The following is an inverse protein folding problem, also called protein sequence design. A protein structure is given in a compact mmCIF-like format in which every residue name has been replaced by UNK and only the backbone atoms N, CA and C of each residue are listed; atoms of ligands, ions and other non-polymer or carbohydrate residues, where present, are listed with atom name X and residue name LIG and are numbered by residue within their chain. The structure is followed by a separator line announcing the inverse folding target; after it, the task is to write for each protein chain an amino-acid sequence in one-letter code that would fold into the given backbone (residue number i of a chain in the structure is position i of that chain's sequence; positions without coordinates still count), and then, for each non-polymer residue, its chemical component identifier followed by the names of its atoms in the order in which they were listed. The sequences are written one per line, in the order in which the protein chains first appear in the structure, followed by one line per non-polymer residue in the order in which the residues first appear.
data_IF_191275294173
#
_entry.id   IF_191275294173
#
_cell.length_a   1.000
_cell.length_b   1.000
_cell.length_c   1.000
_cell.angle_alpha   90.00
_cell.angle_beta   90.00
_cell.angle_gamma   90.00
#
_symmetry.space_group_name_H-M   'P 1'
#
loop_
_entity.id
_entity.type
_entity.pdbx_description
1 polymer ?
#
# COMPACT_ATOMS: atom_id res chain seq x y z
N UNK A 1 -23.90 -8.44 36.20
CA UNK A 1 -23.67 -8.55 35.00
C UNK A 1 -24.01 -7.81 33.62
N UNK A 2 -23.16 -7.33 33.24
CA UNK A 2 -23.53 -6.54 31.90
C UNK A 2 -22.61 -7.19 30.78
N UNK A 3 -23.18 -8.32 30.19
CA UNK A 3 -22.17 -8.70 28.66
C UNK A 3 -22.45 -7.27 27.89
N UNK A 4 -20.82 -6.87 27.58
CA UNK A 4 -20.95 -5.84 26.52
C UNK A 4 -20.58 -6.66 25.36
N UNK A 5 -21.84 -6.48 24.57
CA UNK A 5 -21.64 -7.20 22.98
C UNK A 5 -20.72 -7.13 22.18
N UNK A 6 -19.04 -7.17 22.27
CA UNK A 6 -17.98 -7.49 21.89
C UNK A 6 -18.58 -8.21 20.20
N UNK A 7 -19.22 -7.54 19.57
CA UNK A 7 -19.81 -7.55 17.86
C UNK A 7 -18.03 -7.88 17.37
N UNK A 8 -18.07 -8.63 16.75
CA UNK A 8 -16.76 -8.88 16.04
C UNK A 8 -16.15 -7.62 14.66
N UNK A 9 -14.84 -7.45 16.24
CA UNK A 9 -14.06 -6.32 15.50
C UNK A 9 -13.53 -6.36 14.61
N UNK A 10 -14.10 -5.56 13.09
CA UNK A 10 -14.36 -5.46 11.72
C UNK A 10 -12.10 -5.62 11.46
N UNK A 11 -11.84 -6.71 11.05
CA UNK A 11 -9.99 -7.04 11.13
C UNK A 11 -9.67 -5.58 10.64
N UNK A 12 -9.11 -4.68 11.22
CA UNK A 12 -9.22 -3.29 10.93
C UNK A 12 -7.55 -3.59 9.64
N UNK A 13 -8.54 -2.90 8.58
CA UNK A 13 -8.35 -2.40 7.61
C UNK A 13 -8.16 -1.23 8.05
N UNK A 14 -6.48 -0.28 7.90
CA UNK A 14 -6.20 0.61 8.48
C UNK A 14 -4.73 1.30 7.60
N UNK A 15 -5.14 2.42 7.72
CA UNK A 15 -4.28 3.16 6.59
C UNK A 15 -3.26 3.59 7.48
N UNK A 16 -1.81 3.47 7.35
CA UNK A 16 -0.61 3.18 8.12
C UNK A 16 0.62 3.90 7.31
N UNK A 17 1.43 5.04 8.05
CA UNK A 17 2.40 5.50 7.43
C UNK A 17 3.95 4.70 7.35
N UNK A 18 4.18 4.74 6.23
CA UNK A 18 5.44 4.20 5.99
C UNK A 18 6.45 4.87 6.35
N UNK A 19 7.28 4.39 7.48
CA UNK A 19 9.00 4.97 8.56
C UNK A 19 9.64 5.26 7.21
N UNK A 20 9.95 5.06 6.29
CA UNK A 20 11.01 5.16 5.45
C UNK A 20 10.55 6.34 4.13
N UNK A 21 9.61 6.19 3.59
CA UNK A 21 9.07 7.02 2.67
C UNK A 21 8.04 8.09 3.22
N UNK A 22 7.48 7.75 4.01
CA UNK A 22 6.28 9.09 4.51
C UNK A 22 4.80 8.32 4.20
N UNK A 23 4.93 7.82 2.76
CA UNK A 23 3.77 7.31 2.32
C UNK A 23 2.37 6.57 3.31
N UNK A 24 1.18 6.89 2.38
CA UNK A 24 0.41 6.17 3.26
C UNK A 24 0.46 4.27 2.95
N UNK A 25 0.22 3.44 3.41
CA UNK A 25 -0.03 2.19 3.12
C UNK A 25 -1.29 1.59 3.75
N UNK A 26 -1.79 0.64 3.25
CA UNK A 26 -3.12 -0.37 3.95
C UNK A 26 -2.52 -1.57 4.82
N UNK A 27 -2.27 -1.40 6.15
CA UNK A 27 -2.16 -2.10 7.06
C UNK A 27 -3.39 -3.07 7.01
N UNK A 28 -2.91 -4.54 6.71
CA UNK A 28 -4.07 -5.89 6.70
C UNK A 28 -3.69 -7.05 7.57
N UNK A 29 -4.42 -7.72 7.98
CA UNK A 29 -4.37 -8.79 8.68
C UNK A 29 -4.12 -9.61 7.86
N UNK A 30 -2.89 -10.53 8.88
CA UNK A 30 -2.78 -12.05 8.10
C UNK A 30 -3.27 -12.82 8.60
N UNK A 31 -3.45 -14.56 7.55
CA UNK A 31 -4.06 -15.60 8.56
C UNK A 31 -3.44 -15.79 9.41
N UNK A 32 -2.15 -15.56 9.55
CA UNK A 32 -1.57 -16.02 11.24
C UNK A 32 -1.64 -14.95 12.01
N UNK A 33 -2.37 -14.09 12.58
CA UNK A 33 -2.83 -13.23 13.26
C UNK A 33 -1.67 -12.29 13.59
N UNK A 34 -1.08 -11.31 12.49
CA UNK A 34 -0.20 -10.20 12.30
C UNK A 34 -0.91 -9.57 11.37
N UNK A 35 0.08 -8.57 10.89
CA UNK A 35 -0.03 -7.65 9.87
C UNK A 35 0.93 -7.19 8.73
N UNK A 36 0.56 -7.48 7.59
CA UNK A 36 1.33 -6.32 6.60
C UNK A 36 1.24 -5.11 5.70
N UNK A 37 2.08 -4.37 5.70
CA UNK A 37 1.67 -3.34 4.92
C UNK A 37 1.85 -3.28 3.39
N UNK A 38 0.67 -3.66 3.05
CA UNK A 38 0.34 -3.54 1.37
C UNK A 38 0.54 -2.00 0.44
N UNK A 39 0.98 -2.01 -0.67
CA UNK A 39 1.17 -0.92 -1.10
C UNK A 39 -0.39 -0.72 -2.02
N UNK A 40 -0.99 0.70 -1.67
CA UNK A 40 -2.27 1.21 -1.58
C UNK A 40 -2.72 1.61 -3.34
N UNK A 41 -3.86 0.60 -4.13
CA UNK A 41 -4.22 1.56 -5.15
C UNK A 41 -3.31 0.44 -6.39
N UNK A 42 -2.98 -0.65 -5.60
CA UNK A 42 -1.91 -1.79 -6.87
C UNK A 42 -2.24 -3.08 -6.38
N UNK A 43 -2.89 -3.52 -7.91
CA UNK A 43 -2.89 -4.68 -7.68
C UNK A 43 -2.90 -5.60 -8.91
N UNK A 44 -1.43 -5.99 -9.17
CA UNK A 44 -1.14 -6.57 -10.64
C UNK A 44 -1.63 -7.90 -10.38
N UNK A 45 -1.71 -8.69 -11.91
CA UNK A 45 -2.12 -10.35 -12.05
C UNK A 45 -0.93 -10.89 -11.29
N UNK A 46 -1.36 -11.53 -10.59
CA UNK A 46 -0.49 -12.33 -9.49
C UNK A 46 0.66 -13.54 -10.61
N UNK A 47 0.40 -13.83 -11.86
CA UNK A 47 1.38 -14.78 -12.41
C UNK A 47 2.09 -13.05 -13.00
N UNK A 48 2.60 -12.40 -13.05
CA UNK A 48 3.49 -11.23 -13.25
C UNK A 48 4.43 -11.08 -11.62
N UNK A 49 3.91 -11.43 -10.39
CA UNK A 49 4.73 -11.48 -9.62
C UNK A 49 5.36 -12.40 -9.21
N UNK A 50 6.26 -13.18 -8.27
CA UNK A 50 6.92 -14.21 -7.57
C UNK A 50 6.23 -14.80 -6.34
N UNK A 51 5.97 -15.82 -6.56
CA UNK A 51 5.07 -16.29 -5.90
C UNK A 51 5.26 -16.02 -4.29
N UNK A 52 6.39 -16.08 -3.83
CA UNK A 52 6.37 -14.94 -2.41
C UNK A 52 6.08 -13.73 -2.08
N UNK A 53 5.95 -12.99 -3.02
CA UNK A 53 5.67 -11.82 -3.11
C UNK A 53 3.70 -11.70 -3.20
N UNK A 54 2.79 -12.28 -3.71
CA UNK A 54 1.93 -12.26 -4.40
C UNK A 54 1.02 -12.87 -2.61
N UNK A 55 0.72 -11.22 -2.09
CA UNK A 55 -0.66 -11.49 -1.26
C UNK A 55 -1.78 -11.51 -1.71
N UNK A 56 -2.70 -12.66 -1.36
CA UNK A 56 -3.84 -12.91 -1.86
C UNK A 56 -5.20 -12.26 -0.59
N UNK A 57 -6.17 -11.48 -1.45
CA UNK A 57 -7.26 -10.98 0.02
C UNK A 57 -8.30 -11.90 -0.22
N UNK A 58 -8.72 -12.43 0.56
CA UNK A 58 -9.51 -13.45 1.37
C UNK A 58 -10.72 -12.44 1.51
N UNK A 59 -12.06 -13.19 1.72
CA UNK A 59 -13.20 -12.61 1.49
C UNK A 59 -13.86 -11.78 3.13
N UNK A 60 -12.86 -12.25 3.86
CA UNK A 60 -13.17 -11.95 5.41
C UNK A 60 -11.97 -10.42 5.57
N UNK A 61 -10.65 -10.30 4.54
CA UNK A 61 -10.08 -9.39 4.46
C UNK A 61 -9.19 -9.25 4.98
N UNK A 62 -8.75 -10.80 5.18
CA UNK A 62 -7.49 -10.79 5.64
C UNK A 62 -6.61 -11.74 4.75
N UNK A 63 -5.22 -11.46 4.61
CA UNK A 63 -4.31 -11.95 3.24
C UNK A 63 -3.39 -13.05 3.63
N UNK A 64 -2.86 -13.73 2.62
CA UNK A 64 -2.57 -14.21 2.74
C UNK A 64 -1.45 -14.93 1.14
N UNK A 65 -0.12 -15.34 1.33
CA UNK A 65 0.81 -15.84 0.33
C UNK A 65 1.14 -16.99 0.25
N UNK A 66 0.08 -17.03 -1.36
CA UNK A 66 -0.24 -18.56 -2.39
C UNK A 66 1.41 -19.23 -2.43
N UNK A 67 2.37 -19.48 -2.18
CA UNK A 67 3.36 -19.32 -2.24
C UNK A 67 3.74 -21.06 -3.74
N UNK A 68 2.50 -21.69 -3.51
CA UNK A 68 2.88 -23.10 -3.95
C UNK A 68 1.91 -23.68 -5.23
N UNK A 69 1.04 -22.95 -5.74
CA UNK A 69 -0.15 -22.89 -6.33
C UNK A 69 -0.04 -22.14 -7.81
N UNK A 70 -0.42 -22.63 -9.52
CA UNK A 70 -0.23 -21.49 -10.41
C UNK A 70 -1.56 -20.37 -9.94
N UNK A 71 -1.44 -19.28 -9.64
CA UNK A 71 -2.87 -18.53 -9.71
C UNK A 71 -3.36 -18.58 -11.16
N UNK A 72 -4.97 -18.57 -10.35
CA UNK A 72 -5.52 -18.73 -11.91
C UNK A 72 -4.99 -17.28 -12.73
N UNK A 73 -5.64 -16.98 -14.11
CA UNK A 73 -4.57 -16.30 -15.07
C UNK A 73 -4.84 -15.08 -14.57
N UNK A 74 -6.55 -14.84 -14.37
CA UNK A 74 -7.09 -13.55 -14.07
C UNK A 74 -6.70 -12.84 -12.19
N UNK A 75 -6.28 -14.11 -11.66
CA UNK A 75 -6.24 -13.82 -10.16
C UNK A 75 -5.10 -12.39 -9.95
N UNK A 76 -5.63 -11.47 -9.38
CA UNK A 76 -5.27 -10.48 -8.48
C UNK A 76 -4.19 -10.64 -7.32
N UNK A 77 -3.56 -10.12 -7.01
CA UNK A 77 -2.52 -9.66 -5.80
C UNK A 77 -2.28 -8.57 -5.40
N UNK A 78 -2.00 -8.54 -4.45
CA UNK A 78 -1.48 -6.86 -3.40
C UNK A 78 -0.10 -7.36 -3.37
N UNK A 79 1.12 -6.12 -3.12
CA UNK A 79 2.29 -6.12 -2.92
C UNK A 79 2.63 -5.68 -2.04
N UNK A 80 3.78 -6.22 -1.15
CA UNK A 80 3.92 -5.25 0.69
C UNK A 80 4.80 -3.91 -0.40
N UNK A 81 4.11 -3.04 0.10
CA UNK A 81 4.38 -1.72 0.32
C UNK A 81 6.20 -1.83 0.24
N UNK A 82 7.21 -2.37 1.51
CA UNK A 82 8.38 -2.53 1.30
C UNK A 82 9.01 -2.61 -0.03
N UNK A 83 8.29 -3.59 -0.51
CA UNK A 83 9.01 -3.63 -2.21
C UNK A 83 8.78 -2.33 -3.01
N UNK A 84 7.52 -1.62 -2.73
CA UNK A 84 7.28 -0.18 -4.06
C UNK A 84 7.69 0.95 -2.99
N UNK A 85 8.28 0.81 -1.57
CA UNK A 85 9.10 1.59 -1.05
C UNK A 85 10.32 1.93 -1.74
N UNK A 86 10.51 3.70 -2.29
CA UNK A 86 11.09 4.11 -2.39
C UNK A 86 12.91 4.34 -2.19
N UNK A 87 12.42 4.56 -1.24
CA UNK A 87 13.19 4.91 0.31
C UNK A 87 14.26 3.77 0.57
N UNK A 88 13.93 2.35 -0.09
CA UNK A 88 14.31 1.12 0.61
C UNK A 88 14.93 0.80 -0.33
N UNK A 89 16.67 0.66 0.07
CA UNK A 89 17.63 0.01 -1.04
C UNK A 89 17.16 -1.75 -1.44
N UNK A 90 16.40 -1.31 -2.68
CA UNK A 90 16.13 -2.82 -2.89
C UNK A 90 16.93 -3.54 -4.40
N UNK A 91 17.43 -4.61 -5.19
CA UNK A 91 17.62 -4.73 -5.98
C UNK A 91 16.56 -4.52 -7.08
N UNK A 92 16.79 -4.03 -8.70
CA UNK A 92 16.04 -4.86 -9.33
C UNK A 92 15.27 -5.93 -9.55
N UNK A 93 13.76 -6.12 -8.65
CA UNK A 93 13.53 -7.43 -9.11
C UNK A 93 12.54 -7.30 -9.98
N UNK A 94 11.49 -6.78 -10.60
CA UNK A 94 11.34 -6.79 -11.76
C UNK A 94 10.99 -5.61 -12.36
N UNK A 95 10.34 -5.22 -13.52
CA UNK A 95 10.34 -3.91 -14.61
C UNK A 95 9.32 -2.94 -13.93
N UNK A 96 7.85 -3.66 -13.83
CA UNK A 96 7.01 -2.80 -13.68
C UNK A 96 7.13 -2.15 -12.01
N UNK A 97 7.87 -2.89 -10.77
CA UNK A 97 8.20 -2.70 -9.94
C UNK A 97 8.85 -0.96 -9.79
N UNK A 98 10.07 -1.28 -10.77
CA UNK A 98 11.22 -0.19 -10.97
C UNK A 98 10.57 1.21 -11.23
N UNK A 99 9.72 0.70 -12.02
CA UNK A 99 8.42 2.17 -12.29
C UNK A 99 7.73 2.57 -11.01
N UNK A 100 6.81 1.79 -10.54
CA UNK A 100 5.74 1.85 -9.20
C UNK A 100 6.84 2.46 -8.05
N UNK A 101 8.15 2.04 -8.26
CA UNK A 101 9.26 2.91 -6.62
C UNK A 101 9.32 4.31 -7.30
N UNK A 102 9.96 4.51 -8.85
CA UNK A 102 9.83 5.81 -9.21
C UNK A 102 8.75 6.82 -9.30
N UNK A 103 7.71 6.02 -9.32
CA UNK A 103 6.10 6.88 -9.01
C UNK A 103 6.07 7.12 -7.39
N UNK A 104 6.36 6.17 -6.47
CA UNK A 104 6.43 6.52 -5.01
C UNK A 104 7.44 7.58 -4.71
N UNK A 105 8.98 7.52 -5.27
CA UNK A 105 9.24 8.39 -4.79
C UNK A 105 9.13 9.82 -5.21
N UNK A 106 8.59 10.19 -6.82
CA UNK A 106 7.61 11.44 -6.71
C UNK A 106 6.54 11.79 -5.91
N UNK A 107 6.10 10.86 -5.51
CA UNK A 107 4.32 10.90 -4.61
C UNK A 107 5.34 11.91 -3.22
N UNK A 108 5.95 10.70 -2.85
CA UNK A 108 6.78 10.86 -1.60
C UNK A 108 7.36 12.42 -1.35
N UNK A 109 8.10 13.03 -2.82
CA UNK A 109 8.87 14.24 -2.88
C UNK A 109 7.59 15.97 -2.51
N UNK A 110 6.47 14.88 -3.18
CA UNK A 110 5.23 15.95 -3.63
C UNK A 110 4.65 16.18 -2.00
N UNK A 111 4.73 14.89 -1.06
CA UNK A 111 4.21 15.11 0.50
C UNK A 111 5.29 15.79 1.36
N UNK A 112 6.54 15.32 0.68
CA UNK A 112 7.68 16.77 1.77
C UNK A 112 7.45 17.85 1.49
N UNK A 113 7.59 18.27 0.39
CA UNK A 113 7.41 19.63 -0.25
C UNK A 113 6.30 20.25 0.56
N UNK A 114 6.60 21.17 1.16
CA UNK A 114 4.94 22.25 1.64
C UNK A 114 4.55 22.83 0.78
N UNK A 115 3.02 23.30 0.75
CA UNK A 115 2.20 23.93 -0.23
C UNK A 115 2.95 25.17 -0.43
N UNK A 116 3.32 25.67 -1.78
CA UNK A 116 3.69 26.84 -2.43
C UNK A 116 2.85 27.92 -1.27
N UNK A 117 3.43 29.15 -0.81
CA UNK A 117 2.74 29.92 -0.12
C UNK A 117 1.69 30.31 -0.96
N UNK A 118 0.51 30.91 -0.21
CA UNK A 118 -1.26 31.33 -1.27
C UNK A 118 -0.77 32.34 -1.53
N UNK A 119 -0.68 33.02 -2.90
CA UNK A 119 -0.86 33.87 -3.26
C UNK A 119 -1.41 34.64 -2.96
N UNK A 120 -1.32 35.99 -2.47
CA UNK A 120 -1.72 37.42 -1.40
C UNK A 120 -3.56 37.33 -2.06
N UNK A 121 -4.53 36.95 -1.22
CA UNK A 121 -5.45 37.27 -1.98
C UNK A 121 -6.22 39.02 -2.48
N UNK A 122 -5.43 39.95 -2.14
CA UNK A 122 -4.92 41.19 -2.51
C UNK A 122 -4.81 40.94 -3.94
N UNK A 123 -5.31 40.48 -5.43
CA UNK A 123 -4.66 41.78 -6.34
C UNK A 123 -5.17 43.08 -6.15
N UNK A 124 -4.47 43.47 -6.97
CA UNK A 124 -4.51 45.18 -7.06
C UNK A 124 -5.89 45.21 -7.94
N UNK A 125 -6.49 46.32 -6.99
CA UNK A 125 -7.97 46.91 -8.08
C UNK A 125 -7.02 47.50 -9.23
N UNK A 126 -7.47 47.32 -10.36
CA UNK A 126 -7.24 47.90 -11.82
C UNK A 126 -8.20 49.17 -11.61
N UNK A 127 -7.82 50.19 -11.28
CA UNK A 127 -8.49 51.19 -11.56
C UNK A 127 -9.30 51.85 -12.98
#
# INVERSE_FOLDING_TARGET
MGALDEGPRRLERGRSRCLYCGLSADRVATLEYDWVLLEPDMEPLAHTVPAEHRWIELSDGRVTVYGVCPPDPFQRCRIEHRLACSAQPLPDLWPWLTSLRGENGRRADRHQTPDPPQPPETLPDAG
#
